data_IF_169245574389
#
_entry.id   IF_169245574389
#
_cell.length_a   1.000
_cell.length_b   1.000
_cell.length_c   1.000
_cell.angle_alpha   90.00
_cell.angle_beta   90.00
_cell.angle_gamma   90.00
#
_symmetry.space_group_name_H-M   'P 1'
#
loop_
_entity.id
_entity.type
_entity.pdbx_description
1 polymer ?
#
# COMPACT_ATOMS: atom_id res chain seq x y z
N UNK A 1 -3.95 -23.87 -125.36
CA UNK A 1 -3.67 -24.67 -126.50
C UNK A 1 -4.96 -25.61 -126.07
N UNK A 2 -3.97 -26.59 -124.66
CA UNK A 2 -5.43 -28.11 -124.78
C UNK A 2 -6.89 -27.56 -124.29
N UNK A 3 -7.01 -26.49 -123.25
CA UNK A 3 -8.58 -25.70 -123.09
C UNK A 3 -9.42 -25.77 -124.40
N UNK A 4 -9.04 -25.39 -125.63
CA UNK A 4 -9.09 -24.82 -127.06
C UNK A 4 -9.67 -26.26 -127.39
N UNK A 5 -9.15 -27.17 -127.84
CA UNK A 5 -9.59 -28.58 -128.07
C UNK A 5 -10.40 -29.52 -127.37
N UNK A 6 -10.62 -28.90 -126.06
CA UNK A 6 -11.49 -30.06 -125.15
C UNK A 6 -12.88 -29.15 -125.51
N UNK A 7 -12.89 -27.75 -125.63
CA UNK A 7 -14.02 -26.96 -125.69
C UNK A 7 -14.59 -27.17 -127.53
N UNK A 8 -14.17 -27.84 -128.31
CA UNK A 8 -14.31 -27.85 -129.85
C UNK A 8 -15.16 -29.40 -129.64
N UNK A 9 -14.06 -30.40 -129.24
CA UNK A 9 -14.43 -32.03 -128.70
C UNK A 9 -15.77 -31.87 -128.02
N UNK A 10 -16.31 -30.68 -127.52
CA UNK A 10 -17.81 -31.28 -126.40
C UNK A 10 -18.84 -30.44 -127.26
N UNK A 11 -18.16 -29.32 -128.16
CA UNK A 11 -19.05 -29.00 -129.22
C UNK A 11 -19.68 -29.85 -130.29
N UNK A 12 -18.44 -30.84 -130.34
CA UNK A 12 -19.32 -31.90 -131.57
C UNK A 12 -19.71 -33.08 -131.33
N UNK A 13 -19.97 -33.40 -129.77
CA UNK A 13 -21.17 -34.53 -129.15
C UNK A 13 -22.56 -34.14 -129.42
N UNK A 14 -22.73 -32.68 -129.22
CA UNK A 14 -24.15 -32.04 -128.96
C UNK A 14 -24.89 -32.13 -130.35
N UNK A 15 -24.39 -32.58 -131.45
CA UNK A 15 -24.82 -32.55 -132.61
C UNK A 15 -25.69 -34.46 -132.89
N UNK A 16 -25.40 -34.79 -132.02
CA UNK A 16 -26.05 -36.27 -132.41
C UNK A 16 -27.78 -36.39 -132.44
N UNK A 17 -28.21 -37.34 -133.19
CA UNK A 17 -29.43 -36.90 -133.59
C UNK A 17 -30.63 -38.01 -132.92
N UNK A 18 -30.05 -38.34 -131.76
CA UNK A 18 -30.59 -39.44 -131.02
C UNK A 18 -31.66 -38.77 -129.86
N UNK A 19 -32.70 -39.31 -129.27
CA UNK A 19 -33.01 -38.37 -128.00
C UNK A 19 -32.49 -39.06 -126.74
N UNK A 20 -32.48 -40.73 -126.90
CA UNK A 20 -32.13 -41.98 -126.18
C UNK A 20 -30.85 -41.68 -125.52
N UNK A 21 -29.71 -41.28 -126.34
CA UNK A 21 -28.54 -40.98 -125.65
C UNK A 21 -28.30 -39.24 -124.68
N UNK A 22 -29.35 -38.67 -124.95
CA UNK A 22 -29.36 -37.22 -124.52
C UNK A 22 -29.31 -37.45 -122.58
N UNK A 23 -30.37 -38.41 -122.55
CA UNK A 23 -30.89 -38.77 -121.31
C UNK A 23 -29.98 -39.41 -120.42
N UNK A 24 -29.05 -40.30 -121.17
CA UNK A 24 -28.02 -40.83 -120.48
C UNK A 24 -27.04 -40.26 -120.26
N UNK A 25 -26.67 -39.31 -120.90
CA UNK A 25 -25.80 -37.84 -120.82
C UNK A 25 -25.34 -36.63 -120.17
N UNK A 26 -27.01 -36.45 -119.74
CA UNK A 26 -27.48 -35.45 -118.50
C UNK A 26 -27.04 -36.25 -117.08
N UNK A 27 -27.51 -37.37 -116.89
CA UNK A 27 -27.06 -38.44 -115.85
C UNK A 27 -25.67 -38.15 -115.42
N UNK A 28 -24.71 -38.46 -116.63
CA UNK A 28 -23.16 -38.49 -116.22
C UNK A 28 -22.65 -37.01 -116.30
N UNK A 29 -23.60 -35.93 -116.92
CA UNK A 29 -22.85 -34.65 -116.50
C UNK A 29 -23.37 -33.66 -115.05
N UNK A 30 -23.70 -34.49 -114.34
CA UNK A 30 -24.58 -33.89 -112.38
C UNK A 30 -23.19 -35.15 -112.13
N UNK A 31 -22.33 -35.91 -113.00
CA UNK A 31 -20.74 -36.60 -111.77
C UNK A 31 -19.95 -35.19 -112.37
N UNK A 32 -19.85 -33.95 -111.83
CA UNK A 32 -18.63 -33.37 -111.33
C UNK A 32 -17.38 -33.49 -112.28
N UNK A 33 -17.70 -32.52 -113.51
CA UNK A 33 -16.42 -33.15 -114.37
C UNK A 33 -15.62 -32.05 -113.96
N UNK A 34 -15.37 -30.62 -113.35
CA UNK A 34 -14.66 -30.20 -112.75
C UNK A 34 -13.71 -31.03 -111.71
N UNK A 35 -14.02 -32.38 -110.79
CA UNK A 35 -13.16 -32.63 -110.11
C UNK A 35 -12.23 -33.89 -110.98
N UNK A 36 -12.62 -34.34 -112.18
CA UNK A 36 -12.05 -34.95 -113.01
C UNK A 36 -11.12 -34.60 -113.98
N UNK A 37 -11.24 -33.23 -114.47
CA UNK A 37 -10.41 -32.49 -115.07
C UNK A 37 -9.21 -32.24 -113.99
N UNK A 38 -9.10 -31.51 -112.73
CA UNK A 38 -8.22 -31.13 -111.80
C UNK A 38 -7.83 -32.55 -111.33
N UNK A 39 -8.37 -33.03 -111.13
CA UNK A 39 -7.30 -35.51 -110.83
C UNK A 39 -6.46 -35.42 -111.76
N UNK A 40 -7.00 -35.11 -113.39
CA UNK A 40 -5.97 -35.52 -114.23
C UNK A 40 -4.91 -34.47 -114.77
N UNK A 41 -5.08 -33.11 -114.18
CA UNK A 41 -4.19 -31.88 -113.97
C UNK A 41 -3.04 -32.59 -112.50
N UNK A 42 -3.41 -32.79 -111.77
CA UNK A 42 -2.83 -33.25 -110.69
C UNK A 42 -1.80 -33.89 -111.12
N UNK A 43 -2.50 -35.13 -111.17
CA UNK A 43 -1.94 -36.46 -111.70
C UNK A 43 -0.89 -36.44 -112.89
N UNK A 44 -0.94 -35.57 -113.57
CA UNK A 44 -0.10 -34.96 -114.97
C UNK A 44 1.12 -34.42 -114.11
N UNK A 45 0.84 -33.19 -112.97
CA UNK A 45 1.39 -32.23 -112.78
C UNK A 45 2.66 -33.24 -111.98
N UNK A 46 2.04 -33.93 -110.73
CA UNK A 46 2.88 -34.97 -110.19
C UNK A 46 3.68 -35.94 -111.58
N UNK A 47 3.39 -36.59 -112.30
CA UNK A 47 4.49 -37.32 -113.66
C UNK A 47 5.56 -36.44 -113.57
N UNK A 48 5.22 -35.19 -113.89
CA UNK A 48 6.27 -34.16 -114.51
C UNK A 48 6.82 -34.52 -113.10
N UNK A 49 6.42 -33.48 -112.12
CA UNK A 49 7.49 -33.46 -110.68
C UNK A 49 8.19 -34.79 -110.66
N UNK A 50 7.92 -36.15 -110.87
CA UNK A 50 8.19 -36.99 -110.73
C UNK A 50 9.60 -37.36 -112.01
N UNK A 51 9.09 -37.02 -112.68
CA UNK A 51 10.00 -37.01 -114.39
C UNK A 51 11.51 -35.81 -114.22
N UNK A 52 10.87 -34.76 -113.34
CA UNK A 52 12.19 -33.62 -112.99
C UNK A 52 12.79 -34.00 -111.81
N UNK A 53 12.43 -34.75 -111.05
CA UNK A 53 13.26 -35.48 -109.76
C UNK A 53 14.27 -36.70 -110.36
N UNK A 54 13.31 -37.32 -110.96
CA UNK A 54 14.59 -38.39 -111.12
C UNK A 54 15.49 -37.97 -112.74
N UNK A 55 15.45 -36.56 -113.46
CA UNK A 55 16.32 -36.26 -114.29
C UNK A 55 17.31 -35.51 -113.17
N UNK A 56 16.86 -34.95 -112.43
CA UNK A 56 17.58 -34.12 -111.72
C UNK A 56 18.81 -34.92 -110.67
N UNK A 57 18.08 -36.29 -110.18
CA UNK A 57 19.29 -36.82 -109.60
C UNK A 57 19.79 -37.66 -110.62
N UNK A 58 19.43 -37.90 -111.39
CA UNK A 58 20.41 -38.26 -112.56
C UNK A 58 21.86 -37.95 -112.89
N UNK A 59 21.36 -36.44 -113.20
CA UNK A 59 22.35 -35.81 -114.02
C UNK A 59 22.68 -34.48 -113.09
N UNK A 60 22.54 -34.06 -112.13
CA UNK A 60 22.51 -32.79 -111.26
C UNK A 60 23.41 -33.78 -110.01
N UNK A 61 23.19 -34.68 -109.57
CA UNK A 61 23.77 -35.27 -108.71
C UNK A 61 25.04 -35.92 -108.55
N UNK A 62 24.96 -36.95 -109.69
CA UNK A 62 26.72 -37.04 -109.88
C UNK A 62 27.24 -35.87 -110.80
N UNK A 63 26.91 -34.88 -110.93
CA UNK A 63 27.58 -33.42 -111.52
C UNK A 63 28.09 -32.65 -110.27
N UNK A 64 27.20 -32.83 -109.03
CA UNK A 64 27.25 -31.83 -108.07
C UNK A 64 28.34 -32.57 -107.01
N UNK A 65 28.37 -34.17 -106.76
CA UNK A 65 29.13 -34.74 -106.04
C UNK A 65 30.70 -34.55 -107.04
N UNK A 66 30.49 -34.47 -107.84
CA UNK A 66 32.18 -34.75 -108.33
C UNK A 66 32.45 -33.14 -107.95
N UNK A 67 32.10 -32.44 -108.11
CA UNK A 67 32.48 -30.87 -108.02
C UNK A 67 32.18 -30.83 -107.16
N UNK A 68 31.77 -31.44 -106.01
CA UNK A 68 31.75 -31.08 -104.04
C UNK A 68 33.24 -31.75 -103.74
N UNK A 69 33.35 -33.08 -104.44
CA UNK A 69 34.86 -33.52 -104.20
C UNK A 69 36.18 -33.07 -104.88
N UNK A 70 36.08 -32.49 -106.22
CA UNK A 70 37.28 -31.41 -106.65
C UNK A 70 36.89 -30.15 -105.52
N UNK A 71 36.01 -29.45 -104.87
CA UNK A 71 36.10 -28.16 -104.21
C UNK A 71 36.19 -28.49 -102.81
N UNK A 72 36.99 -30.17 -102.46
CA UNK A 72 37.49 -30.22 -101.44
C UNK A 72 38.86 -30.41 -101.41
N UNK A 73 39.04 -30.09 -102.60
CA UNK A 73 41.32 -30.14 -103.11
C UNK A 73 41.05 -28.48 -102.78
N UNK A 74 42.06 -27.98 -101.92
CA UNK A 74 42.45 -26.53 -101.78
C UNK A 74 42.39 -26.03 -103.42
N UNK A 75 43.40 -26.55 -103.76
CA UNK A 75 43.80 -26.43 -105.41
C UNK A 75 42.11 -26.31 -106.27
N UNK A 76 41.79 -26.31 -106.78
CA UNK A 76 40.29 -26.45 -106.83
C UNK A 76 39.95 -25.36 -106.85
N UNK A 77 39.46 -25.20 -105.97
CA UNK A 77 39.03 -23.70 -105.52
C UNK A 77 39.48 -22.83 -105.47
N UNK A 78 41.07 -22.95 -105.13
CA UNK A 78 41.87 -21.57 -105.14
C UNK A 78 41.78 -21.59 -106.74
N UNK A 79 41.86 -22.41 -107.59
CA UNK A 79 41.83 -22.09 -108.88
C UNK A 79 40.62 -21.36 -109.77
N UNK A 80 40.08 -21.85 -109.67
CA UNK A 80 38.13 -21.40 -109.91
C UNK A 80 38.46 -19.70 -109.40
N UNK A 81 38.59 -19.33 -107.83
CA UNK A 81 38.98 -18.63 -107.60
C UNK A 81 39.84 -17.39 -107.89
N UNK A 82 41.02 -17.85 -108.35
CA UNK A 82 41.88 -17.48 -109.28
C UNK A 82 41.67 -16.93 -110.71
N UNK A 83 40.83 -18.00 -111.34
CA UNK A 83 40.54 -17.97 -112.88
C UNK A 83 39.43 -16.52 -113.03
N UNK A 84 38.48 -16.87 -111.95
CA UNK A 84 37.85 -15.74 -111.62
C UNK A 84 37.82 -14.33 -111.71
N UNK A 85 39.22 -14.41 -110.73
CA UNK A 85 39.41 -13.10 -110.13
C UNK A 85 40.39 -12.40 -111.97
N UNK A 86 41.29 -13.33 -112.19
CA UNK A 86 41.99 -12.78 -113.20
C UNK A 86 41.35 -12.75 -114.65
N UNK A 87 40.73 -13.41 -114.64
CA UNK A 87 39.02 -13.00 -116.21
C UNK A 87 37.86 -12.36 -115.78
N UNK A 88 38.02 -11.64 -114.17
CA UNK A 88 36.84 -10.66 -114.23
C UNK A 88 36.03 -9.97 -115.37
N UNK A 89 37.72 -9.27 -115.82
CA UNK A 89 36.59 -8.27 -117.16
C UNK A 89 35.76 -9.75 -118.22
N UNK A 90 36.30 -10.63 -118.00
CA UNK A 90 35.78 -11.02 -119.41
C UNK A 90 34.67 -12.06 -118.99
N UNK A 91 34.27 -12.04 -117.52
CA UNK A 91 33.11 -12.55 -116.91
C UNK A 91 32.04 -11.52 -117.33
N UNK A 92 32.76 -10.54 -116.59
CA UNK A 92 31.84 -8.66 -116.16
C UNK A 92 31.17 -8.78 -117.74
N UNK A 93 31.97 -8.41 -118.58
CA UNK A 93 31.21 -8.05 -119.96
C UNK A 93 30.30 -9.07 -120.59
N UNK A 94 30.79 -10.54 -120.48
CA UNK A 94 29.83 -11.26 -120.71
C UNK A 94 28.46 -11.55 -120.07
N UNK A 95 28.29 -11.36 -118.50
CA UNK A 95 26.59 -11.21 -117.97
C UNK A 95 26.56 -9.74 -118.10
N UNK A 96 26.81 -8.55 -118.07
CA UNK A 96 26.86 -7.13 -117.63
C UNK A 96 26.25 -6.31 -118.67
N UNK A 97 26.94 -6.81 -120.16
CA UNK A 97 26.91 -5.98 -121.50
C UNK A 97 25.24 -6.37 -121.73
N UNK A 98 24.76 -5.24 -122.67
CA UNK A 98 23.74 -5.50 -123.25
C UNK A 98 23.97 -6.41 -125.04
N UNK A 99 24.71 -6.53 -125.40
CA UNK A 99 24.92 -6.78 -126.62
C UNK A 99 24.10 -8.50 -127.01
N UNK A 100 24.06 -8.83 -128.40
CA UNK A 100 23.49 -10.28 -128.27
C UNK A 100 24.26 -11.13 -127.79
N UNK A 101 24.45 -12.43 -127.73
CA UNK A 101 25.18 -13.60 -127.15
C UNK A 101 25.94 -13.61 -127.81
N UNK A 102 26.26 -13.91 -129.29
CA UNK A 102 26.90 -14.14 -130.48
C UNK A 102 28.07 -13.11 -130.40
N UNK A 103 27.27 -11.52 -130.53
CA UNK A 103 27.99 -10.43 -130.75
C UNK A 103 29.23 -10.49 -129.56
N UNK A 104 28.56 -10.73 -127.98
CA UNK A 104 30.06 -11.18 -126.74
C UNK A 104 30.80 -11.91 -126.82
N UNK A 105 30.32 -13.23 -127.60
CA UNK A 105 31.15 -14.00 -127.56
C UNK A 105 32.39 -13.70 -128.79
N UNK A 106 32.38 -13.00 -129.67
CA UNK A 106 32.80 -12.57 -130.72
C UNK A 106 33.78 -11.33 -130.28
N UNK A 107 33.29 -10.47 -129.28
CA UNK A 107 33.96 -9.31 -128.82
C UNK A 107 35.31 -9.93 -127.83
N UNK A 108 34.66 -10.96 -126.86
CA UNK A 108 35.69 -11.65 -126.22
C UNK A 108 36.96 -12.13 -126.40
N UNK A 109 36.34 -12.97 -127.90
CA UNK A 109 37.58 -13.26 -128.56
C UNK A 109 39.01 -12.82 -129.22
N UNK A 110 37.85 -11.26 -130.34
CA UNK A 110 38.87 -10.32 -130.98
C UNK A 110 39.32 -9.19 -130.08
N UNK A 111 38.68 -8.55 -129.10
CA UNK A 111 39.03 -7.01 -128.47
C UNK A 111 40.03 -7.03 -127.25
N UNK A 112 39.84 -8.68 -126.57
CA UNK A 112 40.28 -8.90 -125.28
C UNK A 112 41.48 -9.58 -125.61
N UNK A 113 42.68 -8.64 -125.60
CA UNK A 113 44.12 -9.69 -126.09
C UNK A 113 44.09 -10.54 -124.67
N UNK A 114 44.23 -11.54 -125.33
CA UNK A 114 44.44 -12.99 -124.48
C UNK A 114 46.20 -13.61 -123.87
N UNK A 115 47.00 -12.62 -124.68
CA UNK A 115 48.42 -12.87 -124.81
C UNK A 115 49.12 -11.76 -124.19
N UNK A 116 50.14 -12.04 -123.13
CA UNK A 116 51.06 -10.75 -122.55
C UNK A 116 52.75 -11.64 -123.41
N UNK A 117 53.10 -10.36 -123.95
CA UNK A 117 54.82 -10.65 -124.26
C UNK A 117 55.58 -11.17 -122.88
N UNK A 118 55.67 -11.81 -122.17
CA UNK A 118 57.08 -12.46 -121.12
C UNK A 118 58.42 -12.75 -121.78
N UNK A 119 58.61 -12.03 -121.63
CA UNK A 119 60.42 -12.15 -122.12
C UNK A 119 60.84 -12.68 -123.18
N UNK A 120 59.77 -11.56 -123.74
CA UNK A 120 60.16 -11.56 -125.21
C UNK A 120 59.53 -12.89 -126.22
N UNK A 121 58.54 -14.02 -125.50
CA UNK A 121 58.04 -14.93 -125.50
C UNK A 121 56.13 -14.65 -125.70
N UNK A 122 55.63 -14.34 -126.95
CA UNK A 122 54.54 -14.47 -127.24
C UNK A 122 53.17 -15.52 -126.66
N UNK A 123 53.48 -15.81 -125.54
CA UNK A 123 52.29 -17.22 -124.94
C UNK A 123 51.24 -16.91 -125.18
N UNK A 124 50.67 -17.02 -125.69
CA UNK A 124 48.99 -17.49 -126.00
C UNK A 124 48.08 -17.98 -124.66
N UNK A 125 47.47 -17.16 -123.90
CA UNK A 125 46.19 -17.62 -122.97
C UNK A 125 46.85 -17.15 -121.78
N UNK A 126 48.15 -16.58 -121.62
CA UNK A 126 48.39 -16.63 -120.37
C UNK A 126 47.92 -15.67 -119.45
N UNK A 127 47.23 -14.94 -119.60
CA UNK A 127 46.02 -14.60 -118.68
C UNK A 127 44.82 -15.40 -118.33
N UNK A 128 44.59 -16.31 -119.46
CA UNK A 128 43.23 -17.01 -118.61
C UNK A 128 43.56 -18.03 -118.13
N UNK A 129 44.56 -18.90 -118.59
CA UNK A 129 44.89 -20.05 -118.20
C UNK A 129 46.45 -19.68 -117.32
N UNK A 130 47.12 -19.40 -118.03
CA UNK A 130 48.56 -20.13 -116.84
C UNK A 130 48.98 -18.89 -115.16
N UNK A 131 47.90 -17.35 -115.28
CA UNK A 131 48.45 -16.96 -114.18
C UNK A 131 47.00 -17.23 -113.17
N UNK A 132 46.01 -17.29 -113.26
CA UNK A 132 45.38 -18.35 -112.69
C UNK A 132 45.64 -19.78 -111.98
N UNK A 133 46.51 -20.62 -112.80
CA UNK A 133 47.31 -22.08 -112.38
C UNK A 133 48.05 -21.66 -111.87
N UNK A 134 49.31 -20.54 -111.94
CA UNK A 134 50.58 -20.62 -110.74
C UNK A 134 50.01 -19.70 -109.94
N UNK A 135 48.74 -18.90 -109.51
CA UNK A 135 48.34 -18.14 -108.13
C UNK A 135 47.58 -19.57 -107.94
N UNK A 136 47.08 -20.47 -108.26
CA UNK A 136 46.14 -21.88 -107.30
C UNK A 136 47.51 -22.85 -106.71
N UNK A 137 48.68 -22.66 -107.68
CA UNK A 137 50.15 -23.50 -107.52
C UNK A 137 50.38 -22.45 -105.88
N UNK A 138 50.32 -21.53 -105.84
CA UNK A 138 51.06 -20.72 -105.14
C UNK A 138 50.29 -20.62 -103.52
N UNK A 139 49.26 -20.14 -104.25
CA UNK A 139 47.98 -20.61 -102.54
C UNK A 139 47.92 -21.70 -102.02
N UNK A 140 47.99 -23.03 -102.98
CA UNK A 140 48.12 -24.25 -102.70
C UNK A 140 49.28 -24.53 -101.57
N UNK A 141 50.54 -24.22 -102.08
CA UNK A 141 51.84 -24.73 -101.51
C UNK A 141 51.77 -23.64 -100.25
N UNK A 142 50.91 -22.55 -100.18
CA UNK A 142 51.30 -21.73 -99.00
C UNK A 142 50.08 -22.16 -97.80
N UNK A 143 48.75 -22.61 -98.21
CA UNK A 143 47.40 -22.73 -97.47
C UNK A 143 48.25 -23.62 -96.16
N UNK A 144 49.10 -24.78 -96.18
CA UNK A 144 49.71 -25.42 -94.86
C UNK A 144 50.01 -24.36 -93.99
N UNK A 145 50.78 -23.59 -94.40
CA UNK A 145 51.62 -22.65 -93.43
C UNK A 145 50.70 -21.88 -92.73
N UNK A 146 49.84 -21.12 -93.73
CA UNK A 146 48.77 -20.19 -92.89
C UNK A 146 47.84 -21.11 -92.15
N UNK A 147 47.33 -22.07 -92.44
CA UNK A 147 47.01 -22.96 -91.01
C UNK A 147 47.32 -23.36 -89.93
N UNK A 148 48.64 -23.66 -90.08
CA UNK A 148 49.78 -23.84 -88.70
C UNK A 148 49.87 -22.81 -87.99
N UNK A 149 50.11 -21.66 -88.78
CA UNK A 149 50.31 -20.12 -88.45
C UNK A 149 49.00 -19.92 -87.00
N UNK A 150 47.70 -20.19 -87.80
CA UNK A 150 45.97 -20.28 -87.89
C UNK A 150 46.43 -21.06 -86.09
N UNK A 151 46.54 -22.03 -86.02
CA UNK A 151 46.89 -22.92 -85.15
C UNK A 151 47.49 -22.28 -84.30
N UNK A 152 48.53 -22.13 -83.89
CA UNK A 152 49.45 -20.97 -83.18
C UNK A 152 48.84 -20.02 -82.93
N UNK A 153 48.71 -19.03 -83.01
CA UNK A 153 47.89 -17.84 -82.65
C UNK A 153 46.59 -17.93 -81.64
N UNK A 154 45.76 -19.27 -82.23
CA UNK A 154 44.65 -19.77 -81.82
C UNK A 154 44.76 -20.55 -79.92
N UNK A 155 45.96 -21.18 -79.92
CA UNK A 155 46.21 -21.97 -79.08
C UNK A 155 46.86 -20.80 -78.10
N UNK A 156 47.44 -19.49 -78.91
CA UNK A 156 48.24 -18.41 -77.25
C UNK A 156 47.15 -18.05 -76.89
N UNK A 157 46.06 -17.53 -77.64
CA UNK A 157 44.78 -16.63 -77.41
C UNK A 157 43.71 -17.74 -76.16
N UNK A 158 43.81 -19.24 -76.28
CA UNK A 158 43.24 -20.18 -75.60
C UNK A 158 44.29 -20.26 -74.22
N UNK A 159 45.11 -20.62 -74.12
CA UNK A 159 46.05 -20.32 -73.37
C UNK A 159 46.31 -19.00 -72.33
N UNK A 160 46.45 -18.00 -73.04
CA UNK A 160 46.32 -16.47 -72.20
C UNK A 160 44.73 -16.54 -71.46
N UNK A 161 43.72 -16.97 -72.14
CA UNK A 161 42.62 -16.92 -71.71
C UNK A 161 41.91 -17.98 -70.20
N UNK A 162 42.73 -19.19 -70.60
CA UNK A 162 42.75 -20.09 -69.91
C UNK A 162 43.61 -19.71 -68.29
N UNK A 163 44.55 -18.87 -68.56
CA UNK A 163 45.57 -18.31 -67.01
C UNK A 163 44.10 -17.16 -66.49
N UNK A 164 43.93 -16.68 -67.18
CA UNK A 164 42.80 -15.12 -66.91
C UNK A 164 41.76 -15.92 -66.15
N UNK A 165 40.78 -16.86 -66.66
CA UNK A 165 40.30 -17.59 -66.27
C UNK A 165 40.43 -17.99 -65.11
N UNK A 166 41.31 -18.75 -64.82
CA UNK A 166 41.80 -19.78 -63.65
C UNK A 166 42.26 -18.77 -62.46
N UNK A 167 42.78 -17.52 -62.54
CA UNK A 167 43.85 -16.77 -61.89
C UNK A 167 41.77 -15.76 -61.14
N UNK A 168 41.19 -15.80 -62.07
CA UNK A 168 39.83 -15.21 -61.39
C UNK A 168 38.84 -16.61 -60.80
N UNK A 169 38.88 -17.63 -61.07
CA UNK A 169 38.77 -18.15 -60.26
C UNK A 169 38.87 -18.56 -58.67
N UNK A 170 40.03 -18.65 -58.45
CA UNK A 170 41.21 -18.63 -57.75
C UNK A 170 41.29 -17.85 -56.57
N UNK A 171 40.68 -16.03 -57.09
CA UNK A 171 40.25 -15.25 -56.82
C UNK A 171 38.76 -15.28 -56.26
N UNK A 172 37.59 -15.67 -56.91
CA UNK A 172 36.30 -15.87 -56.35
C UNK A 172 36.57 -16.82 -55.17
N UNK A 173 37.34 -18.36 -55.43
CA UNK A 173 37.72 -19.05 -54.06
C UNK A 173 37.93 -17.61 -52.78
N UNK A 174 39.00 -17.36 -53.10
CA UNK A 174 39.67 -16.69 -52.04
C UNK A 174 38.01 -15.80 -50.88
N UNK A 175 37.90 -15.15 -52.26
CA UNK A 175 36.15 -13.71 -51.26
C UNK A 175 35.27 -14.74 -50.57
N UNK A 176 35.23 -15.94 -51.29
CA UNK A 176 34.00 -16.74 -50.88
C UNK A 176 34.81 -17.86 -49.05
N UNK A 177 35.58 -17.45 -49.46
CA UNK A 177 36.43 -17.90 -47.89
C UNK A 177 36.00 -17.33 -47.04
N UNK A 178 36.84 -15.96 -47.66
CA UNK A 178 36.73 -14.85 -46.58
C UNK A 178 35.81 -14.56 -45.96
N UNK A 179 34.59 -14.51 -46.96
CA UNK A 179 33.50 -14.01 -46.60
C UNK A 179 32.66 -15.52 -45.17
N UNK A 180 33.10 -16.39 -45.81
CA UNK A 180 32.51 -17.81 -45.42
C UNK A 180 33.05 -17.62 -43.67
N UNK A 181 34.34 -17.26 -43.49
CA UNK A 181 35.17 -16.95 -41.81
C UNK A 181 34.75 -15.40 -41.47
N UNK A 182 34.30 -14.86 -42.37
CA UNK A 182 33.56 -13.14 -41.48
C UNK A 182 31.93 -13.43 -40.59
N UNK A 183 31.23 -14.23 -41.58
CA UNK A 183 29.79 -14.68 -41.42
C UNK A 183 30.46 -15.33 -40.34
N UNK A 184 31.16 -16.44 -40.32
CA UNK A 184 31.26 -17.31 -38.71
C UNK A 184 31.69 -16.60 -37.85
N UNK A 185 32.55 -15.31 -37.62
CA UNK A 185 32.57 -14.59 -36.74
C UNK A 185 31.60 -13.59 -36.40
N UNK A 186 31.02 -12.93 -37.22
CA UNK A 186 29.76 -12.38 -37.00
C UNK A 186 28.16 -13.25 -35.97
N UNK A 187 28.56 -14.49 -36.57
CA UNK A 187 27.28 -15.57 -36.19
C UNK A 187 28.10 -15.97 -34.80
N UNK A 188 29.23 -16.13 -34.53
CA UNK A 188 30.15 -16.32 -32.91
C UNK A 188 30.11 -14.78 -32.15
N UNK A 189 29.76 -13.81 -32.83
CA UNK A 189 29.81 -12.36 -31.51
C UNK A 189 28.46 -12.77 -31.70
N UNK A 190 27.20 -12.57 -32.69
CA UNK A 190 25.88 -12.60 -32.20
C UNK A 190 25.43 -13.71 -31.06
N UNK A 191 25.75 -15.06 -31.53
CA UNK A 191 25.34 -15.99 -30.30
C UNK A 191 25.79 -15.87 -28.70
N UNK A 192 27.41 -15.33 -28.62
CA UNK A 192 27.46 -14.54 -27.47
C UNK A 192 26.79 -13.45 -26.78
N UNK A 193 25.69 -12.29 -27.86
CA UNK A 193 25.63 -11.24 -27.55
C UNK A 193 24.45 -12.27 -26.92
N UNK A 194 23.41 -12.45 -28.06
CA UNK A 194 22.08 -13.75 -27.36
C UNK A 194 22.96 -14.41 -25.75
N UNK A 195 23.82 -14.69 -25.81
CA UNK A 195 23.91 -15.53 -24.70
C UNK A 195 24.20 -14.42 -23.42
N UNK A 196 24.67 -13.62 -23.59
CA UNK A 196 24.69 -12.16 -22.40
C UNK A 196 23.59 -11.32 -22.09
N UNK A 197 22.44 -10.98 -23.70
CA UNK A 197 21.53 -10.73 -23.39
C UNK A 197 20.07 -11.93 -22.36
N UNK A 198 20.36 -13.17 -22.48
CA UNK A 198 19.44 -14.17 -21.84
C UNK A 198 19.91 -14.42 -20.75
N UNK A 199 21.52 -14.02 -20.25
CA UNK A 199 21.74 -14.15 -18.90
C UNK A 199 21.54 -12.90 -18.08
N UNK A 200 21.44 -11.19 -18.65
CA UNK A 200 20.84 -10.16 -18.13
C UNK A 200 19.14 -10.21 -17.77
N UNK A 201 18.47 -11.11 -18.98
CA UNK A 201 17.29 -11.27 -18.64
C UNK A 201 16.89 -12.63 -17.53
N UNK A 202 17.91 -13.93 -17.51
CA UNK A 202 17.62 -14.26 -15.96
C UNK A 202 17.93 -13.82 -14.83
N UNK A 203 18.96 -12.63 -14.74
CA UNK A 203 19.44 -11.86 -13.60
C UNK A 203 18.29 -10.92 -12.83
N UNK A 204 17.42 -10.46 -14.00
CA UNK A 204 16.53 -9.54 -14.14
C UNK A 204 15.02 -10.55 -13.47
N UNK A 205 15.16 -11.53 -13.98
CA UNK A 205 13.79 -12.58 -13.41
C UNK A 205 14.23 -13.10 -11.98
N UNK A 206 15.35 -13.62 -11.28
CA UNK A 206 15.63 -13.55 -10.03
C UNK A 206 15.50 -12.84 -9.27
N UNK A 207 16.00 -11.05 -9.22
CA UNK A 207 15.56 -10.13 -8.98
C UNK A 207 13.81 -9.68 -8.70
N UNK A 208 13.24 -10.05 -9.92
CA UNK A 208 11.90 -9.70 -10.02
C UNK A 208 11.36 -10.88 -9.20
N UNK A 209 11.53 -12.21 -8.87
CA UNK A 209 11.29 -12.80 -8.03
C UNK A 209 11.28 -12.96 -6.70
N UNK A 210 12.49 -12.28 -6.10
CA UNK A 210 12.91 -12.11 -4.73
C UNK A 210 12.44 -10.56 -4.30
N UNK A 211 12.31 -9.44 -5.32
CA UNK A 211 11.33 -8.90 -4.66
C UNK A 211 9.74 -8.92 -4.65
N UNK A 212 9.10 -9.97 -5.36
CA UNK A 212 7.87 -10.35 -5.23
C UNK A 212 7.67 -10.84 -3.74
N UNK A 213 9.05 -12.15 -3.80
CA UNK A 213 9.17 -12.80 -2.42
C UNK A 213 8.95 -11.76 -0.81
N UNK A 214 10.12 -11.07 -1.67
CA UNK A 214 9.89 -9.26 -0.36
C UNK A 214 8.38 -8.64 -0.16
N UNK A 215 7.68 -8.55 -1.21
CA UNK A 215 6.18 -7.96 -0.93
C UNK A 215 5.44 -8.67 -0.45
N UNK A 216 5.52 -10.36 -0.78
CA UNK A 216 4.51 -10.68 0.35
C UNK A 216 4.92 -11.17 1.31
N UNK A 217 5.74 -11.19 1.52
CA UNK A 217 6.83 -11.15 3.43
C UNK A 217 6.08 -9.83 4.33
N UNK A 218 6.58 -8.26 3.47
CA UNK A 218 5.83 -7.44 3.82
C UNK A 218 4.32 -7.26 3.69
N UNK A 219 3.67 -7.95 2.76
CA UNK A 219 2.32 -7.84 3.06
C UNK A 219 1.96 -8.73 4.52
N UNK A 220 2.37 -9.71 4.54
CA UNK A 220 2.56 -10.66 6.07
C UNK A 220 2.07 -10.20 6.79
N UNK A 221 3.35 -9.18 6.85
CA UNK A 221 3.61 -8.59 7.97
C UNK A 221 2.94 -7.17 8.76
N UNK A 222 2.22 -6.57 7.72
CA UNK A 222 1.63 -5.91 7.46
C UNK A 222 0.76 -6.00 8.22
N UNK A 223 -0.26 -7.02 7.94
CA UNK A 223 -1.58 -7.71 8.21
C UNK A 223 -1.04 -8.52 9.97
N UNK A 224 -0.03 -8.76 9.73
CA UNK A 224 0.50 -9.22 11.40
C UNK A 224 0.54 -8.08 12.13
N UNK A 225 1.29 -6.68 11.62
CA UNK A 225 0.75 -5.25 12.83
C UNK A 225 -0.52 -4.85 12.97
N UNK A 226 -1.12 -4.73 11.86
CA UNK A 226 -2.86 -4.42 11.94
C UNK A 226 -3.68 -5.25 12.70
N UNK A 227 -3.35 -6.89 13.12
CA UNK A 227 -4.43 -7.49 13.99
C UNK A 227 -3.39 -7.15 15.79
N UNK A 228 -2.23 -6.59 15.41
CA UNK A 228 -1.37 -6.44 17.02
C UNK A 228 -2.42 -4.97 17.86
N UNK A 229 -1.95 -4.25 16.29
CA UNK A 229 -3.01 -2.55 17.00
C UNK A 229 -4.42 -3.15 16.95
N UNK A 230 -5.29 -3.77 16.08
CA UNK A 230 -6.62 -3.87 16.64
C UNK A 230 -6.54 -4.43 18.58
N UNK A 231 -5.67 -5.76 18.54
CA UNK A 231 -5.77 -6.49 19.73
C UNK A 231 -5.01 -5.19 20.72
N UNK A 232 -4.33 -4.54 20.48
CA UNK A 232 -3.77 -3.34 21.72
C UNK A 232 -4.64 -2.13 21.89
N UNK A 233 -5.72 -2.01 20.55
CA UNK A 233 -7.16 -0.89 20.74
C UNK A 233 -7.92 -1.91 21.76
N UNK A 234 -7.89 -2.77 21.73
CA UNK A 234 -9.51 -3.75 22.42
C UNK A 234 -8.69 -3.67 23.82
N UNK A 235 -7.23 -3.70 24.17
CA UNK A 235 -6.83 -4.39 25.94
C UNK A 235 -6.71 -2.58 26.26
N UNK A 236 -6.77 -1.37 25.25
CA UNK A 236 -6.76 -0.03 25.91
C UNK A 236 -7.99 0.60 26.24
N UNK A 237 -8.74 0.15 25.23
CA UNK A 237 -10.38 0.38 26.08
C UNK A 237 -10.72 -0.51 26.78
N UNK A 238 -10.41 -1.98 27.31
CA UNK A 238 -10.56 -2.22 28.35
C UNK A 238 -10.01 -1.95 29.10
N UNK A 239 -8.89 -1.53 29.30
CA UNK A 239 -8.18 -0.64 30.37
C UNK A 239 -9.20 0.58 30.52
N UNK A 240 -9.43 1.20 29.77
CA UNK A 240 -10.04 2.55 30.71
C UNK A 240 -11.57 2.26 30.77
N UNK A 241 -12.09 1.26 30.63
CA UNK A 241 -13.21 0.73 31.34
C UNK A 241 -12.94 0.34 32.76
N UNK A 242 -12.02 -0.16 32.92
CA UNK A 242 -11.56 -0.78 34.08
C UNK A 242 -11.33 0.48 35.00
N UNK A 243 -10.58 1.77 34.55
CA UNK A 243 -10.00 2.93 35.24
C UNK A 243 -11.22 3.55 35.10
N UNK A 244 -12.10 3.79 34.87
CA UNK A 244 -13.51 4.84 35.07
C UNK A 244 -14.75 3.98 36.09
N UNK A 245 -14.71 2.57 35.92
CA UNK A 245 -14.88 1.91 37.22
C UNK A 245 -13.98 1.92 38.62
N UNK A 246 -13.27 2.14 38.47
CA UNK A 246 -12.08 2.03 39.40
C UNK A 246 -12.29 3.67 40.47
N UNK A 247 -12.54 4.71 38.96
CA UNK A 247 -12.53 6.10 39.45
C UNK A 247 -13.82 6.17 40.34
N UNK A 248 -14.70 5.25 39.50
CA UNK A 248 -15.90 5.69 40.41
C UNK A 248 -16.26 5.31 41.68
N UNK A 249 -15.29 4.09 41.87
CA UNK A 249 -15.54 3.20 43.52
C UNK A 249 -14.77 4.28 44.33
N UNK A 250 -13.57 4.44 43.85
CA UNK A 250 -12.89 5.66 44.37
C UNK A 250 -14.19 7.03 44.93
N UNK A 251 -14.47 7.48 43.96
CA UNK A 251 -15.82 8.62 44.71
C UNK A 251 -16.89 8.13 45.38
N UNK A 252 -17.21 7.07 45.15
CA UNK A 252 -17.73 6.56 45.85
C UNK A 252 -17.93 5.76 47.18
N UNK A 253 -16.22 5.82 47.50
CA UNK A 253 -15.79 5.93 48.96
C UNK A 253 -15.12 7.12 49.49
N UNK A 254 -14.67 8.30 48.45
CA UNK A 254 -14.41 9.31 49.15
C UNK A 254 -15.69 9.99 49.54
N UNK A 255 -17.19 9.89 48.89
CA UNK A 255 -18.08 10.39 49.45
C UNK A 255 -18.76 9.39 51.21
N UNK A 256 -18.24 8.35 50.93
CA UNK A 256 -18.46 7.70 52.17
C UNK A 256 -17.33 7.97 53.77
N UNK A 257 -16.66 8.22 53.10
CA UNK A 257 -14.88 8.60 53.95
C UNK A 257 -16.29 10.60 54.75
N UNK A 258 -15.95 10.84 53.57
CA UNK A 258 -16.86 12.48 53.92
C UNK A 258 -17.66 12.51 55.17
N UNK A 259 -18.63 11.44 54.80
CA UNK A 259 -20.13 11.41 55.55
C UNK A 259 -19.64 10.89 57.14
N UNK A 260 -18.74 9.92 57.03
CA UNK A 260 -18.13 9.43 58.26
C UNK A 260 -17.21 10.50 58.93
N UNK A 261 -16.19 11.34 58.09
CA UNK A 261 -15.57 12.70 58.52
C UNK A 261 -16.56 13.64 59.32
N UNK A 262 -17.84 13.82 58.66
CA UNK A 262 -19.16 14.56 59.07
C UNK A 262 -19.30 14.38 60.69
N UNK A 263 -20.04 12.80 60.45
CA UNK A 263 -20.59 12.25 61.95
C UNK A 263 -18.92 12.10 62.76
N UNK A 264 -17.65 11.99 62.09
CA UNK A 264 -16.69 12.48 63.58
C UNK A 264 -17.29 13.66 63.95
N UNK A 265 -16.99 14.46 63.36
CA UNK A 265 -16.79 15.72 63.70
C UNK A 265 -18.43 15.97 64.82
N UNK A 266 -19.56 15.48 64.20
CA UNK A 266 -20.84 15.70 65.00
C UNK A 266 -20.30 14.98 66.61
N UNK A 267 -19.72 13.92 66.05
CA UNK A 267 -19.34 12.87 67.57
C UNK A 267 -18.40 14.00 68.66
N UNK A 268 -17.37 14.70 68.17
CA UNK A 268 -16.43 15.16 68.62
C UNK A 268 -17.08 16.34 69.51
N UNK A 269 -18.37 17.35 68.51
CA UNK A 269 -18.57 18.55 69.34
C UNK A 269 -19.44 17.65 70.50
N UNK A 270 -20.03 16.86 70.48
CA UNK A 270 -21.13 15.90 71.41
C UNK A 270 -20.26 15.78 72.64
N UNK A 271 -18.60 15.21 72.33
CA UNK A 271 -17.92 15.10 73.21
C UNK A 271 -17.84 16.27 74.20
N UNK A 272 -17.18 17.60 73.24
CA UNK A 272 -16.92 18.37 73.61
C UNK A 272 -18.28 18.88 75.21
N UNK A 273 -19.31 19.08 74.39
CA UNK A 273 -20.57 18.99 75.09
C UNK A 273 -20.05 18.31 76.84
N UNK A 274 -20.06 17.11 76.10
CA UNK A 274 -19.83 16.06 77.85
C UNK A 274 -18.79 16.32 78.62
N UNK A 275 -17.94 16.73 78.22
CA UNK A 275 -17.13 17.75 78.97
C UNK A 275 -17.27 18.97 79.94
N UNK A 276 -18.07 19.69 78.81
CA UNK A 276 -18.54 20.74 79.49
C UNK A 276 -19.89 20.02 80.65
N UNK A 277 -20.74 19.28 80.43
CA UNK A 277 -21.48 18.81 81.23
C UNK A 277 -20.67 18.37 82.72
N UNK A 278 -19.24 17.77 82.37
CA UNK A 278 -18.64 16.98 83.01
C UNK A 278 -18.08 18.26 84.14
N UNK A 279 -17.72 18.88 83.57
CA UNK A 279 -16.93 20.50 84.27
C UNK A 279 -18.26 21.05 85.65
N UNK A 280 -19.95 21.05 84.86
CA UNK A 280 -20.47 21.51 85.66
C UNK A 280 -20.77 20.76 86.73
N UNK A 281 -20.59 19.42 86.45
CA UNK A 281 -21.22 17.74 87.33
C UNK A 281 -19.98 18.15 88.72
N UNK A 282 -18.82 18.40 88.02
CA UNK A 282 -17.77 18.81 89.35
C UNK A 282 -18.13 19.96 89.65
N UNK A 283 -18.57 21.75 89.17
CA UNK A 283 -18.85 22.37 89.71
C UNK A 283 -19.94 21.99 90.78
N UNK A 284 -21.08 21.19 90.92
CA UNK A 284 -22.02 20.92 91.50
C UNK A 284 -21.41 19.81 92.57
N UNK A 285 -20.97 19.18 92.30
CA UNK A 285 -20.09 17.93 93.40
C UNK A 285 -19.34 18.80 94.28
N UNK A 286 -18.25 19.55 93.94
CA UNK A 286 -18.29 21.13 94.99
C UNK A 286 -18.89 21.92 95.45
N UNK A 287 -19.88 22.06 94.96
CA UNK A 287 -21.07 22.77 95.58
C UNK A 287 -21.95 22.13 96.75
N UNK A 288 -22.20 20.99 96.72
CA UNK A 288 -22.47 19.43 97.60
C UNK A 288 -21.53 19.50 98.48
N UNK A 289 -20.46 19.50 98.36
CA UNK A 289 -19.31 19.27 99.54
C UNK A 289 -19.22 20.67 100.45
N UNK A 290 -19.48 21.70 99.62
CA UNK A 290 -19.42 23.48 100.88
C UNK A 290 -20.62 22.95 101.39
N UNK A 291 -22.15 22.82 101.06
CA UNK A 291 -23.06 22.95 101.58
C UNK A 291 -23.65 21.33 102.35
N UNK A 292 -22.71 20.16 102.63
CA UNK A 292 -22.34 19.05 103.53
C UNK A 292 -21.23 19.93 104.40
N UNK A 293 -20.67 20.65 104.14
CA UNK A 293 -19.72 21.43 105.27
C UNK A 293 -20.43 22.40 106.23
N UNK A 294 -21.47 23.71 105.68
CA UNK A 294 -22.06 24.25 106.20
C UNK A 294 -23.42 23.81 106.96
N UNK A 295 -24.07 22.01 106.57
CA UNK A 295 -25.01 21.28 107.12
C UNK A 295 -23.95 21.04 108.44
N UNK A 296 -22.62 20.42 108.45
CA UNK A 296 -22.40 19.35 109.54
C UNK A 296 -21.82 21.35 110.40
N UNK A 297 -21.47 22.25 109.65
CA UNK A 297 -21.13 23.57 111.21
C UNK A 297 -22.42 23.68 111.60
N UNK A 298 -23.67 23.44 110.76
CA UNK A 298 -24.99 23.91 111.23
C UNK A 298 -25.69 23.12 112.69
N UNK A 299 -25.22 21.58 112.34
CA UNK A 299 -24.99 20.57 112.86
C UNK A 299 -24.44 20.82 114.42
N UNK A 300 -23.28 21.03 114.33
CA UNK A 300 -22.32 21.19 115.44
C UNK A 300 -22.89 22.26 116.07
N UNK A 301 -23.26 23.17 115.58
CA UNK A 301 -23.87 24.28 116.53
C UNK A 301 -24.75 24.00 117.23
N UNK A 302 -25.86 23.23 116.49
CA UNK A 302 -27.22 22.84 117.30
C UNK A 302 -27.18 21.52 118.48
N UNK A 303 -26.16 20.77 118.34
CA UNK A 303 -25.60 20.33 119.14
C UNK A 303 -25.00 21.03 120.34
N UNK A 304 -24.01 21.87 119.83
CA UNK A 304 -23.67 22.84 121.08
C UNK A 304 -24.55 23.86 121.70
N UNK A 305 -25.41 24.17 120.87
CA UNK A 305 -26.86 24.96 121.44
C UNK A 305 -27.54 23.72 122.33
N UNK A 306 -27.73 22.61 122.16
CA UNK A 306 -28.63 21.58 122.90
C UNK A 306 -27.48 21.16 124.11
N UNK A 307 -26.50 21.33 124.07
CA UNK A 307 -25.30 21.11 125.54
C UNK A 307 -25.54 22.05 126.28
N UNK A 308 -25.58 22.82 125.41
CA UNK A 308 -25.90 24.25 126.71
C UNK A 308 -27.56 24.26 127.37
N UNK A 309 -28.52 23.92 126.58
CA UNK A 309 -29.58 23.66 127.11
C UNK A 309 -29.89 22.72 127.99
N UNK A 310 -29.28 21.44 127.81
CA UNK A 310 -29.02 20.45 128.94
C UNK A 310 -28.25 20.77 130.13
N UNK A 311 -27.25 21.64 130.11
CA UNK A 311 -26.68 22.41 131.16
C UNK A 311 -27.38 22.93 132.02
N UNK A 312 -28.39 23.81 131.07
CA UNK A 312 -29.36 25.06 131.59
C UNK A 312 -30.23 23.83 132.59
N UNK A 313 -30.57 23.03 132.24
CA UNK A 313 -31.57 21.73 132.56
C UNK A 313 -31.14 21.08 133.74
N UNK A 314 -29.57 21.00 134.11
CA UNK A 314 -28.67 20.80 135.48
C UNK A 314 -28.80 21.75 136.24
N UNK A 315 -29.05 22.87 136.06
CA UNK A 315 -28.52 24.20 136.63
C UNK A 315 -30.10 24.80 137.10
N UNK A 316 -31.31 24.20 136.64
CA UNK A 316 -32.60 24.35 137.07
C UNK A 316 -32.73 23.20 138.21
N UNK A 317 -32.58 22.08 137.54
CA UNK A 317 -32.34 20.94 138.86
C UNK A 317 -31.73 21.44 139.90
N UNK A 318 -31.05 21.66 140.26
CA UNK A 318 -30.01 22.16 141.30
C UNK A 318 -30.73 23.35 142.30
N UNK A 319 -31.22 24.07 141.57
CA UNK A 319 -32.27 25.34 141.70
C UNK A 319 -33.68 24.59 142.88
N UNK A 320 -34.21 23.86 141.71
CA UNK A 320 -35.18 23.19 142.48
C UNK A 320 -35.13 21.88 143.86
N UNK A 321 -33.42 21.57 144.00
CA UNK A 321 -33.32 20.94 145.25
C UNK A 321 -33.20 21.78 146.06
N UNK A 322 -32.41 22.77 146.09
CA UNK A 322 -32.26 23.74 146.97
C UNK A 322 -33.43 24.44 147.59
N UNK A 323 -34.26 24.50 146.89
CA UNK A 323 -35.64 25.08 147.54
C UNK A 323 -36.13 24.31 147.81
N UNK A 324 -36.30 22.64 148.26
CA UNK A 324 -36.91 21.78 148.49
C UNK A 324 -36.58 21.33 149.98
N UNK A 325 -35.01 21.91 149.96
CA UNK A 325 -34.05 21.61 151.70
C UNK A 325 -34.14 22.82 152.35
N UNK A 326 -34.77 24.32 151.47
CA UNK A 326 -35.35 25.05 152.61
C UNK A 326 -36.80 24.77 152.79
N UNK A 327 -37.58 24.29 151.96
CA UNK A 327 -38.85 24.17 152.39
C UNK A 327 -38.93 22.69 154.12
N UNK A 328 -37.99 22.22 153.79
CA UNK A 328 -37.81 21.04 154.90
C UNK A 328 -37.80 21.87 155.94
N UNK A 329 -36.67 22.33 156.05
CA UNK A 329 -36.05 23.05 157.34
C UNK A 329 -37.13 24.34 158.17
N UNK A 330 -38.09 24.98 156.97
CA UNK A 330 -39.31 25.35 157.88
C UNK A 330 -40.24 24.38 158.06
N UNK A 331 -40.52 23.34 158.11
CA UNK A 331 -41.45 22.14 158.38
C UNK A 331 -40.65 22.24 159.77
N UNK A 332 -39.54 21.66 159.90
CA UNK A 332 -38.95 21.14 161.32
C UNK A 332 -39.33 22.48 162.64
N UNK A 333 -38.75 23.44 161.81
CA UNK A 333 -39.57 24.81 162.53
C UNK A 333 -40.69 25.11 163.37
N UNK A 334 -41.83 24.79 162.62
CA UNK A 334 -42.83 24.74 162.97
C UNK A 334 -43.56 23.98 164.03
N UNK A 335 -42.92 22.74 163.96
CA UNK A 335 -43.17 21.76 164.86
C UNK A 335 -42.29 22.14 166.00
N UNK A 336 -41.55 22.92 166.70
CA UNK A 336 -40.71 23.53 167.52
C UNK A 336 -41.98 24.83 167.78
N UNK A 337 -42.45 24.95 167.60
CA UNK A 337 -43.48 26.54 167.78
C UNK A 337 -44.63 25.95 168.47
N UNK A 338 -45.11 24.21 168.14
CA UNK A 338 -46.46 24.15 168.49
C UNK A 338 -46.20 23.43 169.89
N UNK A 339 -44.76 23.22 170.38
CA UNK A 339 -44.39 22.43 171.56
C UNK A 339 -44.27 23.66 172.76
N UNK A 340 -43.91 24.84 171.87
CA UNK A 340 -43.93 26.21 173.10
C UNK A 340 -45.59 26.80 173.23
N UNK A 341 -46.29 26.63 172.42
CA UNK A 341 -47.67 27.10 172.77
C UNK A 341 -48.32 26.23 173.74
N UNK A 342 -48.35 25.02 173.81
CA UNK A 342 -48.79 24.44 174.67
C UNK A 342 -48.12 24.00 176.13
N UNK A 343 -46.97 25.23 176.64
CA UNK A 343 -46.40 25.56 177.78
C UNK A 343 -46.76 26.41 178.38
N UNK A 344 -47.51 27.67 177.38
CA UNK A 344 -48.00 28.92 177.55
C UNK A 344 -49.45 29.11 178.34
N UNK A 345 -50.18 28.39 177.62
CA UNK A 345 -51.84 27.92 178.02
C UNK A 345 -52.03 27.63 179.70
N UNK A 346 -50.73 27.44 180.23
CA UNK A 346 -50.87 26.67 182.19
C UNK A 346 -49.69 27.87 182.73
N UNK A 347 -49.69 29.26 182.15
CA UNK A 347 -49.18 30.23 182.89
C UNK A 347 -50.20 31.38 182.76
N UNK A 348 -50.84 30.82 182.00
CA UNK A 348 -52.90 31.69 181.35
C UNK A 348 -53.63 31.85 182.84
N UNK A 349 -53.49 30.81 183.34
CA UNK A 349 -54.55 31.04 184.77
C UNK A 349 -54.10 31.10 186.21
N UNK A 350 -52.61 31.21 185.85
CA UNK A 350 -51.64 31.78 187.48
C UNK A 350 -51.77 33.41 187.60
N UNK A 351 -51.94 33.89 185.72
CA UNK A 351 -51.95 35.59 186.13
C UNK A 351 -53.35 36.48 186.16
N UNK A 352 -54.29 35.27 185.78
CA UNK A 352 -55.55 36.23 185.74
C UNK A 352 -56.20 35.86 187.41
N UNK A 353 -55.55 35.21 188.36
CA UNK A 353 -56.24 35.29 189.90
C UNK A 353 -55.25 36.14 190.43
N UNK A 354 -53.89 36.80 189.97
CA UNK A 354 -52.69 37.88 190.39
C UNK A 354 -53.72 39.20 189.85
N UNK A 355 -53.84 39.30 188.90
CA UNK A 355 -55.01 40.57 188.70
C UNK A 355 -56.09 40.96 189.28
N UNK A 356 -56.88 40.13 189.69
CA UNK A 356 -58.11 40.35 190.15
C UNK A 356 -58.35 40.42 191.77
N UNK A 357 -56.87 40.54 192.00
CA UNK A 357 -57.00 40.87 193.93
C UNK A 357 -55.97 41.98 194.05
N UNK A 358 -54.65 42.29 193.35
CA UNK A 358 -54.38 43.68 193.19
C UNK A 358 -54.98 45.30 192.74
N UNK A 359 -56.09 44.88 192.29
CA UNK A 359 -56.95 45.95 191.54
C UNK A 359 -58.16 46.44 192.62
N UNK A 360 -57.37 46.31 193.92
CA UNK A 360 -58.75 46.26 195.47
C UNK A 360 -57.77 47.69 195.80
N UNK A 361 -57.02 48.12 195.74
CA UNK A 361 -56.08 48.76 197.03
C UNK A 361 -55.72 50.37 196.44
N UNK A 362 -55.55 50.67 195.25
CA UNK A 362 -55.06 51.85 194.65
C UNK A 362 -55.96 52.27 193.28
N UNK A 363 -57.18 53.04 193.57
CA UNK A 363 -58.01 53.84 194.49
C UNK A 363 -56.90 55.00 194.82
N UNK A 364 -57.58 55.91 193.75
CA UNK A 364 -57.79 57.46 193.91
C UNK A 364 -56.41 58.32 193.81
N UNK A 365 -56.63 59.40 193.24
CA UNK A 365 -56.02 60.88 193.32
C UNK A 365 -54.62 60.76 192.25
N UNK A 366 -54.30 61.70 191.35
CA UNK A 366 -54.37 63.72 191.34
C UNK A 366 -53.65 63.43 189.96
N UNK A 367 -54.14 64.29 188.70
CA UNK A 367 -54.56 65.57 188.34
C UNK A 367 -53.20 66.69 188.14
N UNK A 368 -53.39 67.17 186.90
CA UNK A 368 -53.07 68.34 186.82
C UNK A 368 -51.17 68.17 185.84
N UNK A 369 -50.96 69.27 184.78
CA UNK A 369 -50.31 70.14 184.47
C UNK A 369 -49.59 68.88 183.13
N UNK A 370 -49.89 69.35 181.99
CA UNK A 370 -49.55 71.10 181.40
C UNK A 370 -48.05 70.87 180.37
N UNK A 371 -48.09 71.04 179.02
CA UNK A 371 -47.15 72.33 178.27
C UNK A 371 -45.73 71.21 177.18
N UNK A 372 -46.22 71.59 175.56
CA UNK A 372 -45.94 71.87 174.80
C UNK A 372 -44.56 70.94 173.79
N UNK A 373 -44.46 71.20 172.72
CA UNK A 373 -43.89 70.99 170.92
C UNK A 373 -42.89 70.69 171.36
N UNK A 374 -42.33 70.06 170.27
CA UNK A 374 -41.49 70.14 169.29
C UNK A 374 -41.28 69.17 167.95
N UNK A 375 -41.96 69.77 166.87
CA UNK A 375 -41.61 68.81 165.32
C UNK A 375 -40.05 69.62 165.28
N UNK A 376 -39.18 69.21 164.24
CA UNK A 376 -39.73 69.26 162.72
C UNK A 376 -38.83 68.11 161.44
N UNK A 377 -38.78 68.31 160.25
CA UNK A 377 -38.02 68.18 159.34
C UNK A 377 -37.79 66.59 158.98
N UNK A 378 -37.68 66.56 158.13
CA UNK A 378 -37.99 66.42 156.00
C UNK A 378 -37.02 67.04 155.82
N UNK A 379 -36.69 66.11 154.41
CA UNK A 379 -36.17 66.43 152.93
C UNK A 379 -34.53 65.23 152.29
N UNK A 380 -35.03 65.07 151.30
CA UNK A 380 -34.96 65.32 150.14
C UNK A 380 -35.04 64.39 149.09
N UNK A 381 -35.63 64.18 148.02
CA UNK A 381 -35.77 64.68 146.52
C UNK A 381 -34.40 64.36 145.99
N UNK A 382 -35.03 63.54 144.80
CA UNK A 382 -34.26 63.78 143.56
C UNK A 382 -32.85 63.20 143.08
N UNK A 383 -32.41 62.45 141.91
CA UNK A 383 -31.94 62.32 140.43
C UNK A 383 -31.62 60.89 140.00
N UNK A 384 -32.60 60.97 139.12
CA UNK A 384 -32.12 60.71 137.26
C UNK A 384 -30.92 60.34 137.31
N UNK A 385 -31.18 59.60 136.24
CA UNK A 385 -30.20 59.50 135.20
C UNK A 385 -30.80 58.63 133.63
N UNK A 386 -31.92 59.07 133.11
CA UNK A 386 -32.26 59.14 131.31
C UNK A 386 -31.37 59.56 130.48
N UNK A 387 -31.88 58.63 129.10
CA UNK A 387 -31.43 58.86 128.02
C UNK A 387 -30.02 58.51 127.35
N UNK A 388 -29.95 57.38 126.68
CA UNK A 388 -30.23 57.62 125.03
C UNK A 388 -30.33 55.93 124.51
N UNK A 389 -30.93 55.73 123.86
CA UNK A 389 -31.48 55.82 122.39
C UNK A 389 -30.79 55.73 121.16
N UNK A 390 -31.29 54.94 120.42
CA UNK A 390 -30.98 54.98 119.09
C UNK A 390 -29.91 54.63 117.88
N UNK A 391 -29.70 53.64 117.51
CA UNK A 391 -29.02 53.53 115.93
C UNK A 391 -27.78 53.22 115.75
N UNK A 392 -27.19 51.87 114.82
CA UNK A 392 -27.54 52.02 113.31
C UNK A 392 -26.57 51.11 113.00
N UNK A 393 -27.43 49.96 112.06
CA UNK A 393 -26.74 48.81 111.29
C UNK A 393 -26.25 49.29 109.88
N UNK A 394 -25.43 49.31 108.84
CA UNK A 394 -25.16 48.07 108.86
C UNK A 394 -23.88 47.68 107.72
N UNK A 395 -23.79 46.28 107.56
CA UNK A 395 -22.99 46.27 105.98
C UNK A 395 -21.70 45.22 106.16
N UNK A 396 -21.68 43.67 105.91
CA UNK A 396 -21.82 43.11 104.65
C UNK A 396 -20.96 43.48 103.42
N UNK A 397 -20.42 42.46 103.20
CA UNK A 397 -19.24 42.12 101.88
C UNK A 397 -18.29 43.31 101.31
N UNK A 398 -17.23 42.76 101.04
CA UNK A 398 -16.59 42.40 99.64
C UNK A 398 -15.65 43.41 99.50
N UNK A 399 -14.12 42.82 99.72
CA UNK A 399 -13.43 42.30 98.20
C UNK A 399 -12.96 40.85 98.60
#
# INVERSE_FOLDING_TARGET
MLLCFFARLVRAFFCLPHPSLRLFLTSFYRYDSSKFITYLVTVMSDAIKEIAGVLKDALVTPVQEAFVYRARNPFFGTLVISWLFYNWNKVAFFFLSDFKIIERIDYIRHKIPDNSVILGINISHTHSFWFPLLWACFISLTFPFFTYASIWIHKKITAHIEVINSSKEIERIRLQKDLMIEMAKNESAKTKQLALEESQIEEHREVTATHKANIETLKKRKATLETEIDALAAVNEASQISINNITSKINEKQDEYEKLNDKNISLLNKVSSLEELKNVNKELENKIAILDSQVKSYLTEMTNLNMKLLEKDKELAQSVQLANNQSKELTFKSAELNSMSTKLDSYGDSIINIANRFNNIFSANIKTGEVTVQEPYVSALESINDDNIITVYPKRNEH
#
